data_IF_923685651450
#
_entry.id   IF_923685651450
#
_cell.length_a   1.000
_cell.length_b   1.000
_cell.length_c   1.000
_cell.angle_alpha   90.00
_cell.angle_beta   90.00
_cell.angle_gamma   90.00
#
_symmetry.space_group_name_H-M   'P 1'
#
loop_
_entity.id
_entity.type
_entity.pdbx_description
1 polymer ?
#
# COMPACT_ATOMS: atom_id res chain seq x y z
N UNK A 1 -19.96 16.49 4.37
CA UNK A 1 -18.77 15.68 4.13
C UNK A 1 -17.63 16.28 5.40
N UNK A 2 -17.33 15.29 5.56
CA UNK A 2 -15.96 15.44 6.45
C UNK A 2 -14.42 15.83 5.70
N UNK A 3 -13.76 17.18 6.01
CA UNK A 3 -12.43 17.45 5.56
C UNK A 3 -11.49 16.57 5.15
N UNK A 4 -11.16 16.90 4.49
CA UNK A 4 -9.46 16.18 4.52
C UNK A 4 -8.49 16.62 5.67
N UNK A 5 -8.06 16.26 6.22
CA UNK A 5 -7.25 16.57 7.74
C UNK A 5 -5.50 15.79 6.96
N UNK A 6 -4.85 16.92 7.38
CA UNK A 6 -3.38 16.76 6.79
C UNK A 6 -2.91 15.88 8.06
N UNK A 7 -2.33 14.54 8.18
CA UNK A 7 -1.71 14.64 9.05
C UNK A 7 0.05 13.72 8.76
N UNK A 8 0.12 13.56 8.05
CA UNK A 8 1.67 13.35 7.91
C UNK A 8 2.44 14.16 6.79
N UNK A 9 3.70 14.05 6.06
CA UNK A 9 4.13 14.86 4.91
C UNK A 9 5.90 14.28 5.05
N UNK A 10 6.03 13.98 3.70
CA UNK A 10 7.53 13.57 3.47
C UNK A 10 8.26 14.01 2.50
N UNK A 11 9.29 14.79 2.48
CA UNK A 11 10.21 15.22 0.94
C UNK A 11 10.32 13.93 0.13
N UNK A 12 9.72 14.09 -0.93
CA UNK A 12 10.75 12.65 -1.67
C UNK A 12 11.61 13.24 -2.30
N UNK A 13 12.87 12.88 -2.65
CA UNK A 13 14.33 13.27 -2.99
C UNK A 13 13.88 13.07 -4.63
N UNK A 14 14.32 14.67 -4.87
CA UNK A 14 13.94 14.84 -6.17
C UNK A 14 12.70 15.39 -6.98
N UNK A 15 11.66 15.44 -5.56
CA UNK A 15 10.20 15.20 -5.96
C UNK A 15 9.73 16.60 -5.21
N UNK A 16 8.10 16.31 -5.41
CA UNK A 16 7.31 16.86 -4.38
C UNK A 16 7.41 16.55 -3.16
N UNK A 17 6.43 17.44 -2.48
CA UNK A 17 6.27 16.72 -1.12
C UNK A 17 5.50 15.36 -1.04
N UNK A 18 5.23 14.37 -0.62
CA UNK A 18 3.98 13.11 -0.12
C UNK A 18 3.69 13.66 0.69
N UNK A 19 2.09 13.68 1.01
CA UNK A 19 0.96 14.03 2.18
C UNK A 19 0.21 12.95 2.54
N UNK A 20 -0.18 12.76 3.56
CA UNK A 20 -1.04 11.76 4.35
C UNK A 20 -1.78 12.24 4.65
N UNK A 21 -3.23 12.32 4.03
CA UNK A 21 -4.90 12.71 4.93
C UNK A 21 -5.43 11.54 5.16
N UNK A 22 -6.23 12.30 6.76
CA UNK A 22 -7.18 11.28 6.93
C UNK A 22 -8.31 12.08 6.99
N UNK A 23 -9.49 11.36 6.85
CA UNK A 23 -11.08 11.54 6.10
C UNK A 23 -12.27 10.45 6.29
N UNK A 24 -12.64 10.99 7.63
CA UNK A 24 -14.33 9.90 7.62
C UNK A 24 -13.32 8.57 7.70
N UNK A 25 -12.32 8.48 8.70
CA UNK A 25 -11.81 6.91 9.03
C UNK A 25 -11.15 6.32 7.64
N UNK A 26 -10.94 7.17 6.39
CA UNK A 26 -9.97 6.68 5.73
C UNK A 26 -8.84 7.74 5.69
N UNK A 27 -8.02 7.20 4.78
CA UNK A 27 -6.46 7.63 4.62
C UNK A 27 -6.46 7.81 3.07
N UNK A 28 -5.52 8.87 2.79
CA UNK A 28 -5.15 9.19 1.59
C UNK A 28 -3.64 9.44 1.25
N UNK A 29 -2.70 8.59 0.46
CA UNK A 29 -1.60 9.45 -0.02
C UNK A 29 -2.18 10.24 -0.97
N UNK A 30 -1.05 11.60 -1.35
CA UNK A 30 -1.02 12.36 -2.47
C UNK A 30 0.63 13.10 -2.50
N UNK A 31 1.21 12.93 -3.90
CA UNK A 31 1.81 13.77 -4.40
C UNK A 31 1.59 14.97 -4.67
N UNK A 32 1.69 16.06 -4.12
CA UNK A 32 1.27 17.37 -4.56
C UNK A 32 -0.54 17.27 -4.62
N UNK A 33 -0.86 17.78 -6.10
CA UNK A 33 -2.15 17.76 -6.33
C UNK A 33 -2.98 16.47 -6.37
N UNK A 34 -1.90 15.22 -6.68
CA UNK A 34 -2.30 14.12 -7.39
C UNK A 34 -2.95 13.04 -6.33
N UNK A 35 -3.64 12.43 -5.81
CA UNK A 35 -4.12 11.22 -5.10
C UNK A 35 -3.15 10.06 -5.96
N UNK A 36 -2.51 9.08 -5.35
CA UNK A 36 -1.67 8.44 -5.42
C UNK A 36 -2.56 7.40 -5.23
N UNK A 37 -3.28 6.95 -3.83
CA UNK A 37 -3.48 6.03 -2.96
C UNK A 37 -4.50 5.77 -2.15
N UNK A 38 -5.19 5.39 -1.63
CA UNK A 38 -6.42 5.69 -0.47
C UNK A 38 -6.46 4.10 0.13
N UNK A 39 -6.87 4.02 1.51
CA UNK A 39 -7.78 2.90 2.37
C UNK A 39 -8.58 2.41 1.36
N UNK A 40 -9.54 2.78 0.74
CA UNK A 40 -10.63 2.62 0.27
C UNK A 40 -10.65 1.44 -0.81
N UNK A 41 -9.70 1.15 -1.25
CA UNK A 41 -9.78 0.12 -3.04
C UNK A 41 -8.06 -0.23 -2.80
N UNK A 42 -8.26 -1.65 -2.34
CA UNK A 42 -7.15 -2.55 -2.24
C UNK A 42 -6.99 -3.69 -3.45
N UNK A 43 -7.91 -3.88 -4.24
CA UNK A 43 -7.68 -5.04 -5.05
C UNK A 43 -6.75 -5.49 -5.34
N UNK A 44 -5.97 -4.24 -6.53
CA UNK A 44 -4.49 -5.23 -7.30
C UNK A 44 -3.94 -4.98 -6.70
N UNK A 45 -3.74 -4.80 -5.52
CA UNK A 45 -2.42 -4.97 -4.42
C UNK A 45 -2.34 -6.78 -3.55
N UNK A 46 -3.99 -6.83 -3.54
CA UNK A 46 -4.27 -8.26 -2.90
C UNK A 46 -3.88 -9.06 -3.80
N UNK A 47 -4.65 -9.00 -5.31
CA UNK A 47 -4.23 -9.79 -6.24
C UNK A 47 -3.07 -9.88 -6.90
N UNK A 48 -2.17 -9.14 -6.69
CA UNK A 48 -0.39 -9.40 -6.76
C UNK A 48 0.24 -10.21 -6.12
N UNK A 49 -0.28 -10.12 -4.77
CA UNK A 49 0.20 -10.92 -3.73
C UNK A 49 -0.28 -12.44 -3.94
N UNK A 50 -1.45 -12.47 -4.06
CA UNK A 50 -2.06 -13.71 -4.69
C UNK A 50 -1.63 -14.37 -5.52
N UNK A 51 -2.06 -13.81 -6.49
CA UNK A 51 -1.76 -14.42 -7.54
C UNK A 51 0.73 -14.78 -7.82
N UNK A 52 1.13 -13.79 -7.67
CA UNK A 52 1.98 -14.20 -7.02
C UNK A 52 2.07 -15.68 -6.26
N UNK A 53 1.86 -15.46 -5.29
CA UNK A 53 2.07 -16.49 -3.97
C UNK A 53 1.29 -17.89 -4.85
N UNK A 54 0.02 -18.31 -5.81
CA UNK A 54 -0.06 -18.95 -6.40
C UNK A 54 0.71 -19.65 -7.87
N UNK A 55 1.77 -18.94 -8.48
CA UNK A 55 2.65 -19.05 -9.53
C UNK A 55 3.74 -19.70 -8.33
N UNK A 56 4.26 -19.35 -7.15
CA UNK A 56 5.46 -19.65 -6.79
C UNK A 56 4.64 -21.36 -6.12
N UNK A 57 3.25 -21.19 -5.85
CA UNK A 57 3.30 -22.10 -5.35
C UNK A 57 3.88 -22.93 -4.08
N UNK A 58 4.15 -23.99 -3.27
CA UNK A 58 4.39 -24.87 -1.74
C UNK A 58 5.97 -24.31 -1.39
N UNK A 59 6.60 -23.19 -2.30
CA UNK A 59 7.60 -23.47 -2.06
C UNK A 59 8.12 -23.35 -0.13
N UNK A 60 9.39 -24.14 0.03
CA UNK A 60 9.18 -24.32 1.75
C UNK A 60 9.89 -23.03 2.57
N UNK A 61 10.28 -22.22 1.97
CA UNK A 61 10.56 -21.00 2.62
C UNK A 61 10.79 -19.74 1.61
N UNK A 62 9.34 -19.27 0.98
CA UNK A 62 9.37 -18.30 -0.37
C UNK A 62 10.29 -16.92 0.46
N UNK A 63 10.91 -16.28 -0.46
CA UNK A 63 11.20 -15.37 -0.47
C UNK A 63 11.30 -13.77 -1.17
N UNK A 64 10.43 -13.14 -0.75
CA UNK A 64 9.37 -12.51 -1.48
C UNK A 64 9.89 -10.74 -0.99
N UNK A 65 10.90 -9.70 -2.10
CA UNK A 65 10.58 -8.34 -2.41
C UNK A 65 9.21 -7.87 -2.53
N UNK A 66 8.78 -7.08 -1.22
CA UNK A 66 7.71 -6.02 -1.97
C UNK A 66 8.51 -4.65 -2.18
N UNK A 67 8.31 -4.29 -3.03
CA UNK A 67 8.85 -3.14 -4.26
C UNK A 67 8.21 -2.05 -3.72
N UNK A 68 7.73 -1.55 -2.69
CA UNK A 68 7.00 -0.56 -2.12
C UNK A 68 5.74 -0.80 -1.16
N UNK A 69 5.87 0.18 0.24
CA UNK A 69 5.11 -0.36 1.29
C UNK A 69 3.44 0.12 0.75
N UNK A 70 3.47 1.78 0.24
CA UNK A 70 2.63 2.26 0.08
C UNK A 70 1.45 2.26 1.08
N UNK A 71 0.50 1.40 1.07
CA UNK A 71 -0.50 1.40 2.22
C UNK A 71 -0.77 0.12 3.05
N UNK A 72 0.42 -0.72 2.32
CA UNK A 72 0.46 -1.85 3.07
C UNK A 72 0.14 -3.14 2.53
N UNK A 73 -0.81 -3.06 1.91
CA UNK A 73 -1.97 -4.09 1.22
C UNK A 73 -1.10 -5.30 0.72
N UNK A 74 -0.34 -4.97 0.01
CA UNK A 74 0.33 -6.56 -1.13
C UNK A 74 0.97 -6.93 0.26
N UNK A 75 2.11 -6.45 1.03
CA UNK A 75 2.40 -6.94 2.15
C UNK A 75 1.33 -8.23 3.34
N UNK A 76 0.54 -7.23 3.30
CA UNK A 76 -0.46 -7.94 4.77
C UNK A 76 -1.35 -8.45 3.93
N UNK A 77 -1.50 -8.99 2.44
CA UNK A 77 -1.82 -9.98 1.23
C UNK A 77 -1.19 -11.12 1.77
N UNK A 78 0.17 -10.78 1.50
CA UNK A 78 1.25 -11.63 1.35
C UNK A 78 1.20 -12.51 2.78
N UNK A 79 1.40 -11.56 3.79
CA UNK A 79 1.69 -12.51 5.32
C UNK A 79 0.58 -13.25 5.30
N UNK A 80 -0.42 -12.90 5.29
CA UNK A 80 -1.63 -13.98 5.33
C UNK A 80 -2.00 -14.99 4.82
N UNK A 81 -1.07 -15.65 4.06
CA UNK A 81 -0.64 -16.92 3.00
C UNK A 81 0.45 -17.06 3.37
N UNK A 82 1.59 -16.66 4.05
CA UNK A 82 2.71 -17.20 4.35
C UNK A 82 2.50 -18.19 5.53
N UNK A 83 3.55 -18.90 5.37
CA UNK A 83 3.90 -19.51 6.93
C UNK A 83 4.66 -18.91 7.73
N UNK A 84 3.99 -18.48 9.28
CA UNK A 84 4.35 -17.93 10.28
C UNK A 84 5.73 -18.47 11.11
#
# INVERSE_FOLDING_TARGET
MQPRELIGTARVPGGDDLRLFAKGGDFIIALDRNELMSSRMSGSEEALATMTLDRLGHARAPHLLIGGYGMGFTLRAALARLPV
#
